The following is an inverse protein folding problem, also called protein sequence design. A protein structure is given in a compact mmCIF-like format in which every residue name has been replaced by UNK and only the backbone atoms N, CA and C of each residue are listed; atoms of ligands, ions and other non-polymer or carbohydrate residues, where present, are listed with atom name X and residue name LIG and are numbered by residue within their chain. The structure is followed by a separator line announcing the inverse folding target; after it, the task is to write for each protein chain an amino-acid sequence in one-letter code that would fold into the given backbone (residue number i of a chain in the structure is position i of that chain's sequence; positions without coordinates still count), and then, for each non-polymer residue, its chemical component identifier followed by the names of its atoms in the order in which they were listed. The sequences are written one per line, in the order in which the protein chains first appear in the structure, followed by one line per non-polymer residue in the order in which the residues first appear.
data_IF_910363940511
#
_entry.id   IF_910363940511
#
_cell.length_a   1.000
_cell.length_b   1.000
_cell.length_c   1.000
_cell.angle_alpha   90.00
_cell.angle_beta   90.00
_cell.angle_gamma   90.00
#
_symmetry.space_group_name_H-M   'P 1'
#
loop_
_entity.id
_entity.type
_entity.pdbx_description
1 polymer ?
#
# COMPACT_ATOMS: atom_id res chain seq x y z
N UNK A 1 4.20 28.37 14.22
CA UNK A 1 3.19 27.60 13.31
C UNK A 1 3.52 26.22 13.76
N UNK A 2 2.50 25.13 14.40
CA UNK A 2 2.34 23.76 14.01
C UNK A 2 1.41 23.49 13.08
N UNK A 3 2.57 22.67 11.80
CA UNK A 3 1.81 21.75 10.65
C UNK A 3 1.30 20.68 11.54
N UNK A 4 -0.50 20.69 11.65
CA UNK A 4 -1.30 19.16 12.20
C UNK A 4 -1.70 18.39 10.61
N UNK A 5 -1.53 19.19 9.44
CA UNK A 5 -0.99 17.70 8.36
C UNK A 5 -0.33 16.50 8.88
N UNK A 6 -0.55 15.41 8.40
CA UNK A 6 -0.19 13.59 8.22
C UNK A 6 1.18 13.82 7.26
N UNK A 7 2.38 13.89 8.03
CA UNK A 7 3.73 14.32 7.27
C UNK A 7 3.72 12.74 6.50
N UNK A 8 3.61 12.81 5.13
CA UNK A 8 4.04 11.58 4.93
C UNK A 8 5.84 11.84 4.22
N UNK A 9 6.74 11.65 5.02
CA UNK A 9 7.75 11.70 4.82
C UNK A 9 8.58 11.16 3.73
N UNK A 10 8.95 12.05 2.65
CA UNK A 10 9.52 11.65 1.25
C UNK A 10 10.95 11.33 1.62
N UNK A 11 11.00 11.27 2.88
CA UNK A 11 12.39 10.32 3.19
C UNK A 11 12.40 8.61 3.51
N UNK A 12 11.12 8.68 3.91
CA UNK A 12 10.62 7.00 3.94
C UNK A 12 9.93 6.75 2.46
N UNK A 13 10.61 5.45 1.95
CA UNK A 13 9.82 4.93 0.67
C UNK A 13 8.91 3.68 0.78
N UNK A 14 8.85 3.19 2.26
CA UNK A 14 8.03 2.65 2.93
C UNK A 14 6.86 3.42 2.67
N UNK A 15 6.96 4.73 3.90
CA UNK A 15 5.24 5.68 3.60
C UNK A 15 5.23 6.16 2.69
N UNK A 16 5.87 6.41 1.43
CA UNK A 16 5.51 6.82 0.45
C UNK A 16 4.54 5.91 -0.23
N UNK A 17 4.91 4.52 -0.17
CA UNK A 17 4.61 3.33 -0.86
C UNK A 17 2.99 2.93 -0.04
N UNK A 18 2.78 3.37 1.02
CA UNK A 18 1.71 3.03 1.98
C UNK A 18 0.77 3.95 1.51
N UNK A 19 1.05 5.25 1.00
CA UNK A 19 0.19 6.70 0.82
C UNK A 19 -0.09 6.26 -0.92
N UNK A 20 0.78 5.86 -1.73
CA UNK A 20 0.42 5.31 -2.80
C UNK A 20 -0.69 4.45 -3.10
N UNK A 21 -0.71 3.21 -2.15
CA UNK A 21 -1.24 2.34 -2.40
C UNK A 21 -2.77 2.66 -1.61
N UNK A 22 -3.14 3.27 -0.31
CA UNK A 22 -4.02 3.57 0.12
C UNK A 22 -4.98 4.81 -1.12
N UNK A 23 -4.16 5.74 -1.93
CA UNK A 23 -5.10 6.44 -2.57
C UNK A 23 -5.45 5.63 -3.67
N UNK A 24 -4.36 4.77 -4.59
CA UNK A 24 -5.01 3.70 -5.46
C UNK A 24 -6.28 2.77 -5.08
N UNK A 25 -6.38 2.13 -3.47
CA UNK A 25 -7.19 1.63 -3.22
C UNK A 25 -8.46 2.78 -3.26
N UNK A 26 -8.47 3.76 -2.98
CA UNK A 26 -9.74 4.67 -2.86
C UNK A 26 -10.20 4.78 -4.12
N UNK A 27 -9.72 4.75 -5.80
CA UNK A 27 -9.55 4.82 -6.90
C UNK A 27 -11.06 4.01 -7.45
N UNK A 28 -12.00 4.13 -7.85
CA UNK A 28 -12.87 3.21 -8.31
C UNK A 28 -12.56 2.64 -9.56
N UNK A 29 -11.80 3.33 -10.47
CA UNK A 29 -11.35 2.22 -11.23
C UNK A 29 -9.95 1.84 -11.38
N UNK A 30 -9.47 1.39 -10.00
CA UNK A 30 -7.81 1.08 -9.95
C UNK A 30 -8.35 0.05 -8.57
N UNK A 31 -9.06 0.80 -7.39
CA UNK A 31 -9.87 -0.33 -6.24
C UNK A 31 -10.32 -1.74 -6.15
N UNK A 32 -11.46 -1.51 -7.45
CA UNK A 32 -11.86 -2.49 -7.51
C UNK A 32 -11.41 -4.07 -7.80
N UNK A 33 -10.33 -3.77 -8.60
CA UNK A 33 -9.24 -4.77 -9.29
C UNK A 33 -8.26 -4.85 -7.79
N UNK A 34 -7.78 -3.99 -7.63
CA UNK A 34 -6.57 -3.72 -6.39
C UNK A 34 -6.44 -4.76 -5.67
N UNK A 35 -7.56 -3.99 -4.57
CA UNK A 35 -8.05 -4.57 -3.03
C UNK A 35 -7.95 -5.76 -2.94
N UNK A 36 -9.11 -6.29 -3.60
CA UNK A 36 -9.03 -7.88 -3.55
C UNK A 36 -8.38 -8.84 -4.12
N UNK A 37 -7.29 -8.62 -4.63
CA UNK A 37 -5.86 -9.17 -5.28
C UNK A 37 -4.95 -8.94 -3.64
N UNK A 38 -4.83 -7.49 -3.39
CA UNK A 38 -4.05 -6.98 -1.84
C UNK A 38 -4.15 -8.16 -1.10
N UNK A 39 -5.76 -8.40 -0.68
CA UNK A 39 -6.23 -9.12 0.33
C UNK A 39 -5.14 -10.38 0.49
N UNK A 40 -5.81 -11.03 -0.86
CA UNK A 40 -5.24 -12.52 -1.73
C UNK A 40 -3.71 -12.27 -1.41
N UNK A 41 -3.20 -11.73 -1.97
CA UNK A 41 -1.51 -11.45 -1.65
C UNK A 41 -1.20 -11.43 -0.73
N UNK A 42 -1.39 -11.05 0.43
CA UNK A 42 -1.10 -10.74 1.97
C UNK A 42 -1.69 -11.89 2.78
N UNK A 43 -2.59 -12.46 2.30
CA UNK A 43 -2.94 -14.07 3.09
C UNK A 43 -2.73 -15.25 2.31
N UNK A 44 -1.99 -14.94 1.55
CA UNK A 44 -0.82 -16.13 0.87
C UNK A 44 0.13 -16.24 1.37
N UNK A 45 0.70 -15.09 2.15
CA UNK A 45 1.94 -14.87 2.54
C UNK A 45 2.68 -13.71 1.88
N UNK A 46 2.52 -13.30 1.15
CA UNK A 46 3.04 -12.48 0.25
C UNK A 46 4.33 -12.70 -0.22
N UNK A 47 5.38 -12.14 -0.45
CA UNK A 47 6.78 -12.32 -1.00
C UNK A 47 7.80 -13.50 0.29
N UNK A 48 7.14 -13.54 1.51
CA UNK A 48 7.63 -14.96 2.22
C UNK A 48 6.80 -16.08 1.80
N UNK A 49 5.36 -16.05 1.16
CA UNK A 49 4.51 -17.33 0.45
C UNK A 49 5.40 -17.88 -0.42
N UNK A 50 6.35 -17.44 -1.50
CA UNK A 50 6.89 -18.15 -2.35
C UNK A 50 8.23 -19.13 -1.68
N UNK A 51 8.34 -20.28 -2.11
CA UNK A 51 9.22 -21.44 -1.34
C UNK A 51 10.30 -21.44 -2.56
N UNK A 52 11.05 -19.89 -2.44
CA UNK A 52 12.22 -20.37 -3.39
C UNK A 52 12.62 -19.26 -4.25
N UNK A 53 13.73 -17.99 -3.33
CA UNK A 53 15.04 -18.00 -3.94
C UNK A 53 15.93 -18.09 -2.60
#
# INVERSE_FOLDING_TARGET
MVFTGRRYDTGDRVDYLKAVIRLACERPDIGAELYPWLEEYVSSGGPKAEPGL
#
